data_IF_956387911164
#
_entry.id   IF_956387911164
#
_cell.length_a   1.000
_cell.length_b   1.000
_cell.length_c   1.000
_cell.angle_alpha   90.00
_cell.angle_beta   90.00
_cell.angle_gamma   90.00
#
_symmetry.space_group_name_H-M   'P 1'
#
loop_
_entity.id
_entity.type
_entity.pdbx_description
1 polymer ?
#
# COMPACT_ATOMS: atom_id res chain seq x y z
N UNK A 1 15.57 -4.32 4.72
CA UNK A 1 14.34 -4.35 4.67
C UNK A 1 13.62 -4.38 2.83
N UNK A 2 13.07 -5.48 2.60
CA UNK A 2 12.74 -5.75 1.07
C UNK A 2 10.89 -5.19 1.27
N UNK A 3 10.65 -4.18 0.37
CA UNK A 3 8.97 -3.87 -0.06
C UNK A 3 8.80 -4.14 -1.00
N UNK A 4 7.65 -4.37 -0.88
CA UNK A 4 6.82 -4.42 -2.73
C UNK A 4 5.50 -3.65 -2.23
N UNK A 5 4.89 -2.83 -3.51
CA UNK A 5 4.24 -2.24 -3.64
C UNK A 5 3.09 -2.04 -4.87
N UNK A 6 2.03 -2.54 -4.88
CA UNK A 6 1.04 -3.13 -6.12
C UNK A 6 1.01 -1.41 -6.46
N UNK A 7 1.28 -1.64 -8.07
CA UNK A 7 0.76 -0.42 -9.12
C UNK A 7 -0.08 -1.06 -10.18
N UNK A 8 -1.62 -0.44 -9.84
CA UNK A 8 -2.71 -0.73 -10.69
C UNK A 8 -2.21 -0.53 -11.91
N UNK A 9 -2.41 -1.33 -12.69
CA UNK A 9 -2.93 -1.35 -14.08
C UNK A 9 -3.56 -2.41 -14.26
N UNK A 10 -4.96 -1.96 -15.24
CA UNK A 10 -5.69 -2.95 -14.97
C UNK A 10 -5.89 -4.33 -15.81
N UNK A 11 -4.49 -5.08 -15.87
CA UNK A 11 -4.41 -6.52 -16.42
C UNK A 11 -3.25 -6.83 -16.40
N UNK A 12 -2.32 -6.45 -15.24
CA UNK A 12 -0.84 -6.83 -15.38
C UNK A 12 -0.69 -6.48 -13.73
N UNK A 13 0.09 -7.95 -12.99
CA UNK A 13 0.58 -7.34 -11.86
C UNK A 13 1.83 -6.71 -11.19
N UNK A 14 1.91 -5.40 -11.58
CA UNK A 14 3.02 -5.03 -11.74
C UNK A 14 3.16 -4.06 -10.11
N UNK A 15 4.43 -4.73 -9.81
CA UNK A 15 5.39 -4.16 -8.70
C UNK A 15 6.12 -3.63 -8.79
N UNK A 16 6.00 -2.11 -7.61
CA UNK A 16 7.61 -1.52 -7.41
C UNK A 16 8.00 -1.91 -6.52
N UNK A 17 9.30 -2.19 -6.45
CA UNK A 17 10.39 -3.15 -5.36
C UNK A 17 11.06 -2.10 -4.63
N UNK A 18 11.60 -1.84 -3.52
CA UNK A 18 12.25 -1.20 -2.77
C UNK A 18 13.12 -2.07 -2.42
N UNK A 19 14.55 -2.02 -2.16
CA UNK A 19 15.54 -2.88 -1.77
C UNK A 19 16.72 -2.38 -0.77
N UNK A 20 16.40 -0.86 -0.45
CA UNK A 20 17.35 0.12 0.33
C UNK A 20 17.44 0.61 -0.34
N UNK A 21 18.81 0.23 -1.75
CA UNK A 21 19.41 1.02 -2.38
C UNK A 21 18.82 1.44 -3.62
N UNK A 22 17.84 0.99 -4.20
CA UNK A 22 17.01 1.28 -5.12
C UNK A 22 15.93 0.38 -5.41
N UNK A 23 15.08 1.13 -6.42
CA UNK A 23 13.86 0.73 -6.51
C UNK A 23 13.33 0.68 -7.97
N UNK A 24 12.66 -0.65 -8.05
CA UNK A 24 12.40 -0.82 -9.30
C UNK A 24 11.26 -1.41 -9.64
N UNK A 25 10.61 -1.82 -10.94
CA UNK A 25 9.31 -2.38 -11.31
C UNK A 25 9.55 -3.43 -11.50
N UNK A 26 8.83 -4.59 -11.24
CA UNK A 26 8.63 -6.05 -11.75
C UNK A 26 7.14 -6.40 -12.23
N UNK A 27 7.31 -7.02 -13.20
CA UNK A 27 6.47 -7.89 -13.98
C UNK A 27 6.42 -8.87 -14.53
N UNK A 28 5.30 -9.93 -13.97
CA UNK A 28 5.85 -11.40 -14.72
C UNK A 28 7.03 -11.86 -13.93
N UNK A 29 7.63 -11.63 -13.33
CA UNK A 29 8.93 -12.20 -12.79
C UNK A 29 10.17 -11.70 -13.37
N UNK A 30 10.00 -10.57 -14.59
CA UNK A 30 10.87 -10.23 -14.58
C UNK A 30 11.01 -8.67 -14.14
N UNK A 31 12.77 -8.43 -13.77
CA UNK A 31 12.98 -7.25 -13.56
C UNK A 31 12.75 -6.10 -14.57
N UNK A 32 12.01 -5.07 -14.80
CA UNK A 32 12.40 -4.17 -16.68
C UNK A 32 13.15 -3.39 -16.33
N UNK A 33 12.95 -2.31 -15.10
CA UNK A 33 14.00 -1.23 -14.82
C UNK A 33 14.30 -0.71 -13.69
N UNK A 34 15.47 -0.32 -13.27
CA UNK A 34 15.65 -0.11 -11.74
C UNK A 34 16.32 1.61 -11.80
N UNK A 35 15.79 2.06 -10.60
CA UNK A 35 16.66 3.46 -10.55
C UNK A 35 17.26 3.27 -8.74
N UNK A 36 18.27 4.23 -9.26
CA UNK A 36 19.15 4.03 -7.76
C UNK A 36 19.02 5.18 -6.92
N UNK A 37 18.67 4.70 -5.34
CA UNK A 37 18.32 5.73 -4.47
C UNK A 37 19.33 6.55 -4.27
N UNK A 38 19.80 7.42 -3.65
CA UNK A 38 20.67 7.99 -2.72
C UNK A 38 20.13 8.14 -1.06
N UNK A 39 21.61 7.65 -0.43
CA UNK A 39 21.48 7.65 1.22
C UNK A 39 20.57 7.92 1.75
N UNK A 40 20.64 9.33 2.24
CA UNK A 40 19.57 10.17 2.22
C UNK A 40 18.05 10.49 1.57
N UNK A 41 17.91 9.69 0.32
CA UNK A 41 16.59 9.42 -0.07
C UNK A 41 16.09 8.05 -0.04
N UNK A 42 16.95 7.18 0.01
CA UNK A 42 16.37 5.57 0.62
C UNK A 42 16.30 5.67 2.37
N UNK A 43 16.83 6.46 3.03
CA UNK A 43 16.19 6.98 4.62
C UNK A 43 15.56 7.33 4.69
N UNK A 44 14.61 8.88 3.67
CA UNK A 44 13.64 9.27 3.89
C UNK A 44 12.72 8.12 3.28
N UNK A 45 12.74 7.43 2.82
CA UNK A 45 12.05 6.66 2.12
C UNK A 45 11.87 5.36 2.76
N UNK A 46 12.58 4.53 3.40
CA UNK A 46 12.31 3.94 4.43
C UNK A 46 11.80 4.33 5.48
N UNK A 47 12.11 5.38 5.70
CA UNK A 47 11.04 6.04 7.65
C UNK A 47 9.61 6.20 6.63
N UNK A 48 9.38 6.56 5.90
CA UNK A 48 8.06 7.11 5.69
C UNK A 48 7.39 5.50 5.23
N UNK A 49 7.48 4.27 4.66
CA UNK A 49 7.78 3.26 4.72
C UNK A 49 7.06 1.96 5.15
N UNK A 50 7.76 2.18 6.83
CA UNK A 50 7.87 1.81 8.27
C UNK A 50 6.71 2.38 9.37
N UNK A 51 6.85 4.10 8.49
CA UNK A 51 6.05 4.75 9.91
C UNK A 51 4.90 5.52 9.68
N UNK A 52 4.75 5.65 7.79
CA UNK A 52 3.39 6.00 7.27
C UNK A 52 2.24 5.47 6.63
N UNK A 53 1.25 5.80 6.95
CA UNK A 53 0.07 5.38 6.46
C UNK A 53 -1.38 6.48 5.77
N UNK A 54 -1.93 6.14 5.26
CA UNK A 54 -3.09 7.39 4.58
C UNK A 54 -3.82 7.59 5.66
N UNK A 55 -3.86 6.60 6.93
CA UNK A 55 -4.84 6.64 8.25
C UNK A 55 -3.75 7.74 9.56
N UNK A 56 -2.24 7.80 9.18
CA UNK A 56 -1.38 8.09 9.61
C UNK A 56 -0.29 8.69 9.54
N UNK A 57 -0.14 9.94 8.18
CA UNK A 57 1.04 10.37 7.74
C UNK A 57 1.31 11.21 8.67
N UNK A 58 2.75 10.87 8.30
CA UNK A 58 3.92 11.46 9.01
C UNK A 58 4.25 13.43 8.86
N UNK A 59 4.98 13.74 9.69
CA UNK A 59 4.97 15.18 9.82
C UNK A 59 6.10 15.69 9.75
N UNK A 60 6.61 16.95 8.90
CA UNK A 60 7.94 16.88 8.42
C UNK A 60 8.47 16.63 9.39
N UNK A 61 8.35 17.41 10.61
CA UNK A 61 9.37 17.67 12.00
C UNK A 61 9.78 15.78 12.50
N UNK A 62 8.70 15.37 12.06
CA UNK A 62 8.81 13.89 12.51
C UNK A 62 9.81 13.26 11.67
N UNK A 63 10.20 13.56 10.61
CA UNK A 63 11.11 13.06 9.62
C UNK A 63 12.02 13.58 9.76
N UNK A 64 12.19 15.02 9.83
CA UNK A 64 13.35 15.70 10.52
C UNK A 64 14.17 15.48 11.78
N UNK A 65 13.55 14.91 12.64
CA UNK A 65 14.30 14.54 14.06
C UNK A 65 14.65 13.37 13.55
N UNK A 66 14.12 12.22 12.81
CA UNK A 66 14.55 11.06 12.77
C UNK A 66 15.54 10.94 12.41
N UNK A 67 16.16 11.73 10.83
CA UNK A 67 16.85 11.63 10.32
C UNK A 67 18.38 12.68 11.11
N UNK A 68 18.07 13.43 12.04
CA UNK A 68 18.84 13.67 12.72
C UNK A 68 19.26 12.94 13.80
N UNK A 69 18.82 12.19 14.11
CA UNK A 69 19.08 11.16 14.66
C UNK A 69 19.62 9.91 14.24
N UNK A 70 19.50 9.93 12.83
CA UNK A 70 20.80 8.74 11.75
C UNK A 70 21.64 9.50 11.45
N UNK A 71 21.82 10.43 11.04
CA UNK A 71 22.84 10.90 10.13
C UNK A 71 23.89 12.29 11.47
N UNK A 72 23.55 12.12 12.45
CA UNK A 72 23.93 13.41 13.30
C UNK A 72 24.24 14.71 13.02
N UNK A 73 23.23 15.29 11.39
CA UNK A 73 23.02 16.29 10.63
C UNK A 73 21.71 16.79 10.93
N UNK A 74 21.86 18.23 10.35
CA UNK A 74 20.45 19.11 10.46
C UNK A 74 20.30 18.85 9.00
N UNK A 75 19.17 19.23 9.08
CA UNK A 75 18.05 19.06 7.52
C UNK A 75 18.33 20.71 7.14
N UNK A 76 18.98 21.32 5.98
CA UNK A 76 19.12 22.63 5.43
C UNK A 76 17.62 23.23 4.81
N UNK A 77 17.52 23.88 4.95
CA UNK A 77 16.16 24.24 4.51
C UNK A 77 15.82 24.21 2.89
N UNK A 78 14.54 23.27 3.44
CA UNK A 78 13.58 22.70 2.10
C UNK A 78 14.44 21.18 1.73
N UNK A 79 15.48 20.95 2.34
CA UNK A 79 15.70 19.50 1.82
C UNK A 79 15.35 18.35 1.66
N UNK A 80 14.07 18.56 2.60
CA UNK A 80 13.27 17.37 3.25
C UNK A 80 12.38 17.23 1.40
N UNK A 81 11.76 18.76 1.06
CA UNK A 81 11.16 18.22 -0.29
C UNK A 81 11.93 18.49 -0.87
N UNK A 82 13.14 18.71 -1.24
CA UNK A 82 13.75 18.20 -2.84
C UNK A 82 13.91 16.89 -2.51
N UNK A 83 14.19 16.58 -1.25
CA UNK A 83 14.67 14.65 -1.68
C UNK A 83 13.21 13.94 -2.04
N UNK A 84 11.69 14.30 -1.19
CA UNK A 84 11.12 13.58 -1.86
C UNK A 84 10.05 14.31 -3.20
N UNK A 85 10.70 15.29 -3.81
CA UNK A 85 10.44 15.43 -4.99
C UNK A 85 11.63 15.06 -5.71
N UNK A 86 12.83 14.44 -5.65
CA UNK A 86 13.41 13.65 -6.21
C UNK A 86 13.23 12.16 -6.51
N UNK A 87 13.01 11.54 -5.18
CA UNK A 87 12.20 10.30 -5.41
C UNK A 87 10.58 10.40 -6.13
N UNK A 88 9.71 10.76 -5.90
CA UNK A 88 8.90 11.41 -6.67
C UNK A 88 9.04 11.63 -8.26
N UNK A 89 10.59 12.06 -8.81
CA UNK A 89 10.50 11.98 -10.47
C UNK A 89 11.21 10.89 -10.57
N UNK A 90 11.98 9.90 -10.09
CA UNK A 90 12.10 8.91 -10.18
C UNK A 90 11.38 7.41 -10.04
N UNK A 91 10.71 8.21 -9.45
CA UNK A 91 9.09 7.18 -9.85
C UNK A 91 8.76 7.34 -11.18
N UNK A 92 8.35 8.71 -11.45
CA UNK A 92 7.75 9.42 -13.04
C UNK A 92 8.51 8.29 -13.83
N UNK A 93 9.70 8.35 -13.59
CA UNK A 93 10.86 8.02 -14.49
C UNK A 93 10.52 6.64 -15.01
N UNK A 94 10.16 5.84 -13.88
CA UNK A 94 10.05 4.53 -13.89
C UNK A 94 8.91 4.22 -14.48
N UNK A 95 7.82 4.58 -14.06
CA UNK A 95 6.42 4.71 -14.66
C UNK A 95 6.29 4.73 -16.22
N UNK A 96 7.17 6.09 -16.35
CA UNK A 96 7.23 6.29 -17.76
C UNK A 96 7.67 5.28 -18.98
N UNK A 97 8.95 5.12 -18.48
CA UNK A 97 9.85 3.72 -18.95
C UNK A 97 8.97 2.19 -19.19
N UNK A 98 8.58 2.57 -18.05
CA UNK A 98 7.52 1.18 -17.93
C UNK A 98 6.17 1.39 -18.92
N UNK A 99 5.95 2.60 -19.48
CA UNK A 99 4.30 2.59 -20.17
C UNK A 99 3.47 2.77 -19.19
N UNK A 100 3.55 2.77 -18.09
CA UNK A 100 2.58 2.92 -17.16
C UNK A 100 1.29 3.78 -16.76
N UNK A 101 0.32 4.32 -17.20
CA UNK A 101 -0.36 5.58 -17.39
C UNK A 101 -0.55 5.23 -15.72
N UNK A 102 0.36 5.70 -14.31
CA UNK A 102 -0.27 5.85 -13.03
C UNK A 102 -0.99 7.34 -12.35
N UNK A 103 -2.21 7.29 -12.39
CA UNK A 103 -2.27 8.25 -11.54
C UNK A 103 -1.90 8.73 -10.40
N UNK A 104 -1.35 8.05 -9.70
CA UNK A 104 -1.44 7.65 -7.65
C UNK A 104 0.70 7.94 -8.06
N UNK A 105 0.62 9.37 -7.22
CA UNK A 105 1.71 9.98 -6.41
C UNK A 105 2.64 8.91 -5.31
N UNK A 106 3.75 8.28 -5.68
CA UNK A 106 4.23 7.44 -4.81
C UNK A 106 4.32 7.97 -3.38
N UNK A 107 4.19 9.12 -3.34
CA UNK A 107 4.39 9.59 -1.69
C UNK A 107 3.40 10.76 -2.36
N UNK A 108 2.10 11.12 -1.24
CA UNK A 108 1.61 12.18 -1.30
C UNK A 108 1.57 12.95 0.13
N UNK A 109 0.71 13.70 -0.26
CA UNK A 109 1.01 15.39 0.79
C UNK A 109 -0.21 15.50 1.63
N UNK A 110 -0.60 14.88 2.58
CA UNK A 110 -1.50 15.70 3.36
C UNK A 110 -1.74 16.59 3.87
N UNK A 111 -2.27 18.14 3.91
CA UNK A 111 -2.53 18.59 3.78
C UNK A 111 -2.23 19.45 5.27
N UNK A 112 -1.45 20.32 5.75
CA UNK A 112 -1.30 20.62 7.24
C UNK A 112 -0.68 19.54 7.87
N UNK A 113 -0.89 17.98 7.55
CA UNK A 113 -0.53 17.11 8.11
C UNK A 113 1.15 16.43 7.98
N UNK A 114 1.07 16.24 6.91
CA UNK A 114 2.14 15.60 6.60
C UNK A 114 2.44 14.55 5.28
N UNK A 115 3.69 13.63 5.30
CA UNK A 115 3.40 12.70 4.21
C UNK A 115 3.34 11.34 4.47
N UNK A 116 2.68 10.47 3.36
CA UNK A 116 2.27 9.25 3.44
C UNK A 116 2.77 8.65 2.25
N UNK A 117 2.68 7.50 1.85
CA UNK A 117 2.91 6.61 0.77
C UNK A 117 1.73 6.17 0.69
N UNK A 118 1.07 6.29 -0.79
CA UNK A 118 -0.14 6.46 -1.74
C UNK A 118 -0.38 5.29 -2.90
N UNK A 119 0.30 3.96 -2.06
CA UNK A 119 0.34 2.87 -2.64
C UNK A 119 0.23 1.75 -1.61
N UNK A 120 -0.80 1.19 -2.23
CA UNK A 120 -0.88 -0.53 -1.80
C UNK A 120 0.30 -1.84 -1.19
N UNK A 121 0.37 -1.90 0.16
CA UNK A 121 1.83 -2.46 0.18
C UNK A 121 1.50 -3.84 -0.20
N UNK A 122 1.59 -4.44 -1.22
CA UNK A 122 1.96 -5.90 -1.81
C UNK A 122 1.96 -6.98 -0.84
N UNK A 123 1.41 -8.23 -0.44
CA UNK A 123 1.07 -8.70 0.38
C UNK A 123 2.43 -10.14 0.46
N UNK A 124 3.06 -9.53 -0.72
CA UNK A 124 4.31 -10.55 -0.74
C UNK A 124 5.14 -10.51 0.54
N UNK A 125 5.39 -9.41 1.42
CA UNK A 125 6.09 -9.51 2.48
C UNK A 125 5.21 -9.11 3.92
N UNK A 126 3.22 -9.37 3.59
CA UNK A 126 2.70 -9.89 4.47
C UNK A 126 2.77 -11.24 5.04
N UNK A 127 2.81 -11.85 6.13
CA UNK A 127 2.57 -13.29 6.75
C UNK A 127 0.78 -13.20 6.41
N UNK A 128 0.84 -14.17 5.70
CA UNK A 128 -0.96 -14.24 5.48
C UNK A 128 -1.68 -14.16 7.06
N UNK A 129 -2.69 -13.30 6.50
CA UNK A 129 -3.88 -13.41 7.97
C UNK A 129 -3.99 -15.38 7.72
N UNK A 130 -4.50 -15.69 8.58
CA UNK A 130 -4.93 -16.77 8.23
C UNK A 130 -6.38 -17.05 7.93
N UNK A 131 -7.12 -15.78 7.82
CA UNK A 131 -8.19 -15.92 7.17
C UNK A 131 -7.90 -15.10 5.51
N UNK A 132 -8.49 -15.76 4.27
CA UNK A 132 -8.83 -15.62 3.73
C UNK A 132 -9.78 -14.59 3.40
N UNK A 133 -10.22 -13.39 3.60
CA UNK A 133 -11.19 -12.50 3.54
C UNK A 133 -11.05 -11.64 1.84
N UNK A 134 -11.57 -12.49 1.14
CA UNK A 134 -11.48 -12.71 -0.50
C UNK A 134 -12.90 -11.33 -0.33
N UNK A 135 -12.36 -10.81 -0.96
CA UNK A 135 -13.73 -9.40 -1.15
C UNK A 135 -14.58 -10.43 -1.74
N UNK A 136 -15.62 -10.82 -1.02
CA UNK A 136 -16.66 -11.44 -1.37
C UNK A 136 -17.50 -11.07 -1.99
N UNK A 137 -17.50 -10.97 -3.21
CA UNK A 137 -18.40 -10.53 -4.69
C UNK A 137 -19.24 -11.23 -4.70
N UNK A 138 -20.19 -11.60 -4.04
CA UNK A 138 -21.41 -13.00 -4.57
C UNK A 138 -22.17 -12.74 -6.01
N UNK A 139 -22.39 -13.04 -6.64
CA UNK A 139 -23.13 -13.14 -7.67
C UNK A 139 -24.35 -12.84 -7.81
N UNK A 140 -25.36 -11.74 -8.01
CA UNK A 140 -26.20 -11.96 -7.51
C UNK A 140 -27.09 -13.48 -7.25
N UNK A 141 -27.12 -14.07 -7.99
CA UNK A 141 -27.87 -15.64 -7.76
C UNK A 141 -27.25 -16.30 -6.66
N UNK A 142 -25.87 -16.11 -6.65
CA UNK A 142 -25.21 -16.91 -4.89
C UNK A 142 -25.92 -15.88 -3.94
N UNK A 143 -26.38 -14.65 -4.23
CA UNK A 143 -27.12 -13.89 -2.77
C UNK A 143 -27.67 -14.54 -2.54
N UNK A 144 -29.09 -14.22 -3.28
CA UNK A 144 -30.44 -14.98 -2.87
C UNK A 144 -30.28 -16.22 -3.01
N UNK A 145 -29.64 -17.38 -3.42
CA UNK A 145 -29.66 -18.51 -2.80
C UNK A 145 -29.44 -18.56 -1.27
N UNK A 146 -28.24 -17.67 -1.38
CA UNK A 146 -27.74 -17.61 0.63
C UNK A 146 -28.80 -17.18 1.28
N UNK A 147 -29.80 -15.90 1.13
CA UNK A 147 -30.98 -15.49 1.75
C UNK A 147 -32.14 -16.37 1.72
N UNK A 148 -32.35 -17.21 0.67
CA UNK A 148 -33.25 -18.23 0.87
C UNK A 148 -33.34 -19.13 1.87
N UNK A 149 -31.41 -19.91 1.83
CA UNK A 149 -31.10 -21.06 2.63
C UNK A 149 -31.25 -20.39 4.22
N UNK A 150 -30.84 -19.25 3.99
CA UNK A 150 -30.48 -18.43 6.10
C UNK A 150 -32.45 -18.45 6.37
N UNK A 151 -33.37 -17.90 5.49
CA UNK A 151 -34.75 -17.50 5.94
C UNK A 151 -35.37 -19.20 6.11
N UNK A 152 -34.89 -20.44 5.48
CA UNK A 152 -35.48 -21.81 5.40
C UNK A 152 -35.28 -22.17 6.86
N UNK A 153 -33.49 -22.03 6.89
CA UNK A 153 -33.37 -22.37 8.48
C UNK A 153 -34.38 -22.11 9.66
N UNK A 154 -34.41 -20.70 9.47
CA UNK A 154 -34.70 -19.75 10.60
C UNK A 154 -36.50 -19.85 10.60
N UNK A 155 -36.93 -20.46 9.47
CA UNK A 155 -38.20 -20.73 9.57
C UNK A 155 -38.40 -21.93 10.16
N UNK A 156 -37.31 -23.08 9.74
CA UNK A 156 -37.30 -24.27 10.84
C UNK A 156 -36.89 -23.98 11.92
N UNK A 157 -36.36 -23.34 12.53
CA UNK A 157 -35.63 -23.07 13.83
C UNK A 157 -36.70 -22.43 14.47
N UNK A 158 -37.53 -21.15 14.66
CA UNK A 158 -38.80 -20.97 14.69
C UNK A 158 -40.21 -22.27 14.85
N UNK A 159 -39.95 -22.83 14.04
CA UNK A 159 -40.96 -24.19 14.02
C UNK A 159 -40.87 -25.20 15.05
N UNK A 160 -39.44 -25.68 14.96
CA UNK A 160 -39.01 -26.08 16.10
C UNK A 160 -39.06 -25.54 17.83
N UNK A 161 -38.74 -24.35 17.70
CA UNK A 161 -39.15 -23.75 18.92
C UNK A 161 -41.07 -23.94 19.47
N UNK A 162 -41.38 -23.33 18.33
CA UNK A 162 -42.84 -23.24 18.65
C UNK A 162 -43.62 -24.45 19.21
N UNK A 163 -43.10 -25.83 18.54
CA UNK A 163 -43.48 -27.23 19.26
C UNK A 163 -42.65 -27.88 20.36
N UNK A 164 -41.88 -27.07 20.98
CA UNK A 164 -40.98 -27.21 22.02
C UNK A 164 -41.56 -26.54 23.03
N UNK A 165 -42.42 -26.11 22.91
CA UNK A 165 -43.59 -24.76 23.81
C UNK A 165 -44.76 -24.34 23.91
N UNK A 166 -44.92 -26.07 23.48
CA UNK A 166 -46.74 -26.14 23.38
C UNK A 166 -46.78 -28.00 23.57
#
# INVERSE_FOLDING_TARGET
MHCSFNINKNDESLQLIYNEEKIYIKTNSKKILEERLNSKESFVFKYLIENSSISNPQSARDVEESFKLHFDEEFSLYALKNIIASIRKKYRNLCNKAKINSNSELISNLYKVGYFIDLDKSSENCIAPKHNITPFKPNHIELLKLMINTYQKDLIKALIIDRTLS
#
